data_IF_809506932115
#
_entry.id   IF_809506932115
#
_cell.length_a   1.000
_cell.length_b   1.000
_cell.length_c   1.000
_cell.angle_alpha   90.00
_cell.angle_beta   90.00
_cell.angle_gamma   90.00
#
_symmetry.space_group_name_H-M   'P 1'
#
loop_
_entity.id
_entity.type
_entity.pdbx_description
1 polymer ?
#
# COMPACT_ATOMS: atom_id res chain seq x y z
N UNK A 1 63.29 -26.74 21.56
CA UNK A 1 62.81 -25.52 22.04
C UNK A 1 61.51 -24.84 20.95
N UNK A 2 60.89 -25.31 20.04
CA UNK A 2 60.16 -24.70 18.75
C UNK A 2 58.72 -25.47 18.56
N UNK A 3 58.53 -26.01 19.22
CA UNK A 3 57.10 -27.34 18.77
C UNK A 3 55.67 -26.58 19.74
N UNK A 4 56.09 -26.06 21.38
CA UNK A 4 55.34 -25.30 21.63
C UNK A 4 54.91 -23.79 21.14
N UNK A 5 55.97 -23.19 20.24
CA UNK A 5 55.39 -21.82 19.90
C UNK A 5 54.14 -21.85 18.70
N UNK A 6 53.94 -23.21 18.25
CA UNK A 6 53.39 -23.54 16.85
C UNK A 6 52.07 -23.69 17.40
N UNK A 7 52.10 -24.78 18.81
CA UNK A 7 50.68 -25.26 19.45
C UNK A 7 50.36 -24.24 19.89
N UNK A 8 51.36 -22.75 20.65
CA UNK A 8 50.37 -21.79 21.05
C UNK A 8 49.83 -20.41 20.01
N UNK A 9 50.12 -20.72 18.39
CA UNK A 9 49.74 -20.08 17.63
C UNK A 9 48.23 -20.76 17.37
N UNK A 10 48.52 -22.42 16.71
CA UNK A 10 47.38 -22.47 16.65
C UNK A 10 46.33 -22.61 17.49
N UNK A 11 46.34 -22.36 18.63
CA UNK A 11 45.34 -22.02 20.18
C UNK A 11 44.40 -20.96 20.08
N UNK A 12 45.72 -19.48 19.83
CA UNK A 12 44.77 -18.40 19.94
C UNK A 12 44.54 -18.26 18.48
N UNK A 13 44.58 -18.52 17.36
CA UNK A 13 43.48 -18.79 15.88
C UNK A 13 42.69 -19.41 16.39
N UNK A 14 42.14 -20.82 17.01
CA UNK A 14 41.04 -21.16 17.13
C UNK A 14 40.31 -20.68 18.22
N UNK A 15 40.77 -19.90 19.00
CA UNK A 15 39.94 -18.44 20.24
C UNK A 15 39.85 -17.33 19.01
N UNK A 16 40.78 -17.02 18.40
CA UNK A 16 40.10 -15.68 17.49
C UNK A 16 39.31 -16.30 16.59
N UNK A 17 39.00 -17.29 15.74
CA UNK A 17 37.91 -18.00 14.42
C UNK A 17 36.89 -18.40 15.72
N UNK A 18 36.95 -18.72 16.96
CA UNK A 18 35.77 -18.43 17.96
C UNK A 18 35.15 -17.31 18.45
N UNK A 19 36.34 -16.68 18.52
CA UNK A 19 35.69 -14.80 18.96
C UNK A 19 35.13 -14.63 17.91
N UNK A 20 35.11 -14.65 16.65
CA UNK A 20 35.07 -13.95 15.36
C UNK A 20 33.41 -14.75 15.06
N UNK A 21 32.92 -16.04 15.02
CA UNK A 21 32.10 -16.48 15.32
C UNK A 21 31.53 -16.15 16.18
N UNK A 22 31.79 -15.64 17.35
CA UNK A 22 30.97 -15.53 18.55
C UNK A 22 30.69 -13.74 17.99
N UNK A 23 31.41 -13.30 18.18
CA UNK A 23 31.54 -11.21 17.34
C UNK A 23 31.02 -11.64 16.04
N UNK A 24 30.49 -12.69 14.98
CA UNK A 24 29.52 -12.19 14.07
C UNK A 24 28.25 -11.35 14.47
N UNK A 25 27.60 -10.15 14.11
CA UNK A 25 26.79 -9.35 15.07
C UNK A 25 25.46 -10.21 14.90
N UNK A 26 25.14 -11.47 15.57
CA UNK A 26 23.93 -11.88 15.52
C UNK A 26 23.08 -11.20 14.62
N UNK A 27 22.91 -11.06 13.50
CA UNK A 27 21.99 -10.83 12.49
C UNK A 27 20.69 -11.16 13.42
N UNK A 28 20.63 -10.00 13.88
CA UNK A 28 19.05 -9.80 14.82
C UNK A 28 18.23 -9.71 13.86
N UNK A 29 17.75 -11.22 13.22
CA UNK A 29 16.80 -11.00 11.94
C UNK A 29 15.76 -10.58 12.87
N UNK A 30 15.47 -9.27 12.17
CA UNK A 30 14.15 -8.33 12.76
C UNK A 30 13.04 -9.60 13.15
N UNK A 31 12.43 -9.77 13.69
CA UNK A 31 11.49 -10.19 13.98
C UNK A 31 10.21 -9.54 13.01
N UNK A 32 10.22 -9.93 11.66
CA UNK A 32 9.64 -8.67 10.87
C UNK A 32 7.99 -9.32 11.26
N UNK A 33 7.42 -8.65 12.27
CA UNK A 33 5.88 -8.42 12.54
C UNK A 33 5.41 -8.08 11.63
N UNK A 34 4.25 -9.02 11.25
CA UNK A 34 3.49 -9.01 10.27
C UNK A 34 3.12 -7.66 10.00
N UNK A 35 3.04 -6.53 8.53
CA UNK A 35 2.30 -5.36 8.75
C UNK A 35 1.27 -4.97 9.00
N UNK A 36 1.05 -4.28 10.15
CA UNK A 36 -0.66 -4.19 10.66
C UNK A 36 -1.01 -3.59 9.24
N UNK A 37 -2.53 -4.48 9.46
CA UNK A 37 -3.66 -4.28 8.46
C UNK A 37 -4.17 -2.96 8.60
N UNK A 38 -4.81 -1.87 7.83
CA UNK A 38 -5.38 -1.21 8.72
C UNK A 38 -6.65 -1.36 8.32
N UNK A 39 -7.58 -2.31 7.62
CA UNK A 39 -8.65 -2.59 7.55
C UNK A 39 -9.74 -4.22 7.35
N UNK A 40 -10.52 -4.29 8.13
CA UNK A 40 -10.93 -5.80 8.03
C UNK A 40 -12.18 -6.35 6.89
N UNK A 41 -12.41 -5.51 6.24
CA UNK A 41 -13.11 -6.02 4.81
C UNK A 41 -12.67 -6.33 3.38
N UNK A 42 -13.68 -7.03 2.44
CA UNK A 42 -13.29 -7.75 1.14
C UNK A 42 -13.64 -6.32 0.63
N UNK A 43 -13.02 -5.87 -0.91
CA UNK A 43 -13.03 -4.88 -1.60
C UNK A 43 -14.29 -5.57 -2.54
N UNK A 44 -14.65 -6.66 -2.59
CA UNK A 44 -16.37 -6.99 -3.23
C UNK A 44 -17.47 -5.83 -2.67
N UNK A 45 -17.13 -5.78 -0.95
CA UNK A 45 -18.23 -5.34 -0.02
C UNK A 45 -18.32 -3.79 0.08
N UNK A 46 -17.00 -3.15 -0.88
CA UNK A 46 -17.09 -1.91 -0.99
C UNK A 46 -18.19 -1.34 -1.81
N UNK A 47 -19.31 -0.63 -1.31
CA UNK A 47 -20.17 0.13 -2.33
C UNK A 47 -19.99 1.38 -3.27
N UNK A 48 -19.33 2.20 -2.40
CA UNK A 48 -18.71 3.48 -2.63
C UNK A 48 -17.42 3.91 -1.70
N UNK A 49 -16.29 4.71 -2.24
CA UNK A 49 -15.24 5.30 -1.44
C UNK A 49 -15.24 6.98 -2.16
N UNK A 50 -14.61 7.41 -0.88
CA UNK A 50 -14.80 9.15 -1.37
C UNK A 50 -13.40 9.29 -1.24
N UNK A 51 -12.84 9.89 -1.75
CA UNK A 51 -11.17 11.10 -2.51
C UNK A 51 -11.30 12.10 -2.39
N UNK A 52 -11.13 12.65 -0.77
CA UNK A 52 -10.41 13.83 -0.73
C UNK A 52 -9.10 14.29 -0.05
N UNK A 53 -8.56 15.43 -0.84
CA UNK A 53 -7.53 15.68 -0.99
C UNK A 53 -7.50 17.38 -1.35
N UNK A 54 -6.08 17.68 -1.28
CA UNK A 54 -5.73 19.39 -2.11
C UNK A 54 -6.39 19.80 -3.00
N UNK A 55 -6.81 18.81 -4.29
CA UNK A 55 -7.29 19.09 -5.48
C UNK A 55 -8.67 18.61 -5.62
N UNK A 56 -9.33 18.51 -4.16
CA UNK A 56 -10.51 18.94 -4.43
C UNK A 56 -10.91 16.89 -4.19
N UNK A 57 -12.46 16.83 -3.50
CA UNK A 57 -13.17 15.54 -3.42
C UNK A 57 -13.56 15.14 -4.73
N UNK A 58 -13.92 13.40 -5.02
CA UNK A 58 -14.95 12.82 -5.43
C UNK A 58 -15.01 11.47 -5.31
N UNK A 59 -16.45 10.98 -5.53
CA UNK A 59 -17.01 9.82 -4.78
C UNK A 59 -17.38 9.48 -6.15
N UNK A 60 -17.21 7.78 -6.02
CA UNK A 60 -17.09 6.27 -6.99
C UNK A 60 -17.87 5.48 -5.88
N UNK A 61 -19.56 5.21 -6.82
CA UNK A 61 -20.24 4.07 -6.09
C UNK A 61 -20.34 3.46 -7.34
N UNK A 62 -20.25 2.08 -6.74
CA UNK A 62 -20.93 0.71 -7.37
C UNK A 62 -21.99 0.71 -7.83
N UNK A 63 -22.82 0.65 -8.65
CA UNK A 63 -24.23 0.75 -9.08
C UNK A 63 -24.16 -0.99 -8.83
N UNK A 64 -25.80 -1.02 -8.57
CA UNK A 64 -26.16 -2.54 -8.53
C UNK A 64 -27.07 -3.20 -10.33
N UNK A 65 -26.30 -2.67 -11.07
CA UNK A 65 -26.92 -2.73 -12.44
C UNK A 65 -26.17 -4.07 -12.76
N UNK A 66 -27.30 -4.82 -13.53
CA UNK A 66 -27.29 -6.03 -14.29
C UNK A 66 -27.06 -5.50 -15.91
N UNK A 67 -26.19 -6.65 -16.76
CA UNK A 67 -25.65 -8.24 -16.16
C UNK A 67 -24.90 -8.18 -15.26
N UNK A 68 -23.65 -6.60 -15.33
CA UNK A 68 -22.76 -6.78 -13.83
C UNK A 68 -22.77 -5.39 -13.31
N UNK A 69 -22.39 -5.42 -12.02
CA UNK A 69 -22.42 -4.12 -11.29
C UNK A 69 -21.43 -3.06 -11.95
N UNK A 70 -21.83 -1.22 -11.73
CA UNK A 70 -20.57 -0.71 -12.83
C UNK A 70 -20.24 0.08 -11.69
N UNK A 71 -19.02 0.76 -11.93
CA UNK A 71 -18.75 1.76 -11.13
C UNK A 71 -19.40 3.51 -11.86
N UNK A 72 -19.52 4.34 -10.84
CA UNK A 72 -19.59 5.30 -11.73
C UNK A 72 -19.26 6.32 -11.11
N UNK A 73 -18.95 7.68 -11.19
CA UNK A 73 -18.61 9.19 -10.22
C UNK A 73 -20.26 9.09 -9.86
N UNK A 74 -20.56 9.53 -8.90
CA UNK A 74 -21.36 10.36 -8.37
C UNK A 74 -21.61 11.64 -7.93
N UNK A 75 -20.08 12.04 -7.57
CA UNK A 75 -19.70 13.69 -7.26
C UNK A 75 -18.87 13.64 -7.64
N UNK A 76 -18.24 14.98 -8.26
CA UNK A 76 -19.04 16.01 -7.71
C UNK A 76 -20.11 16.58 -8.98
N UNK A 77 -19.86 15.50 -10.20
CA UNK A 77 -21.06 15.51 -11.27
C UNK A 77 -20.79 13.74 -11.79
N UNK A 78 -22.34 13.32 -12.37
CA UNK A 78 -22.06 12.28 -13.05
C UNK A 78 -21.04 12.13 -14.29
N UNK A 79 -20.23 10.98 -14.04
CA UNK A 79 -19.43 10.69 -15.13
C UNK A 79 -19.23 9.06 -15.46
N UNK A 80 -19.07 8.59 -16.71
CA UNK A 80 -18.56 7.15 -16.50
C UNK A 80 -17.13 6.92 -15.95
N UNK A 81 -16.99 5.49 -15.66
CA UNK A 81 -16.17 5.15 -14.25
C UNK A 81 -15.12 3.59 -15.41
N UNK A 82 -14.17 3.82 -15.26
CA UNK A 82 -13.83 2.16 -15.40
C UNK A 82 -13.71 1.72 -14.85
N UNK A 83 -14.57 0.30 -14.73
CA UNK A 83 -14.98 -0.42 -13.63
C UNK A 83 -13.91 -1.14 -12.99
N UNK A 84 -12.63 -1.79 -13.84
CA UNK A 84 -11.71 -2.91 -13.22
C UNK A 84 -10.34 -1.62 -12.48
N UNK A 85 -10.48 -0.05 -12.91
CA UNK A 85 -9.76 0.49 -12.38
C UNK A 85 -10.57 0.69 -10.84
N UNK A 86 -11.42 0.93 -10.54
CA UNK A 86 -12.17 1.49 -9.34
C UNK A 86 -12.79 -0.01 -8.65
N UNK A 87 -12.59 -1.14 -9.13
CA UNK A 87 -12.40 -2.07 -8.76
C UNK A 87 -10.92 -2.51 -7.48
N UNK A 88 -9.95 -2.43 -8.77
CA UNK A 88 -8.69 -2.29 -7.98
C UNK A 88 -8.51 -1.90 -7.12
N UNK A 89 -8.99 -0.32 -6.84
CA UNK A 89 -8.80 0.53 -6.07
C UNK A 89 -9.45 0.35 -4.80
N UNK A 90 -10.46 -0.69 -5.06
CA UNK A 90 -10.99 -1.11 -3.54
C UNK A 90 -10.93 -1.93 -3.38
N UNK A 91 -10.15 -3.19 -3.57
CA UNK A 91 -9.12 -4.17 -3.42
C UNK A 91 -8.13 -3.48 -2.74
N UNK A 92 -7.20 -2.74 -3.40
CA UNK A 92 -6.03 -2.00 -3.13
C UNK A 92 -6.59 -1.69 -1.44
N UNK A 93 -7.49 -0.85 -1.40
CA UNK A 93 -7.58 -0.08 0.12
C UNK A 93 -8.22 -1.41 1.18
N UNK A 94 -9.32 -2.64 0.79
CA UNK A 94 -9.26 -3.85 1.25
C UNK A 94 -7.92 -4.62 1.95
N UNK A 95 -6.96 -4.47 0.95
CA UNK A 95 -5.50 -5.44 1.15
C UNK A 95 -4.54 -4.19 2.11
N UNK A 96 -5.42 -3.56 2.20
CA UNK A 96 -4.00 -1.85 2.92
C UNK A 96 -3.21 -2.43 4.21
N UNK A 97 -2.09 -2.53 4.34
CA UNK A 97 -0.63 -2.69 5.04
C UNK A 97 -0.19 -1.55 5.61
N UNK A 98 0.22 -1.27 6.79
CA UNK A 98 1.00 -0.28 7.14
C UNK A 98 2.37 -1.19 7.27
N UNK A 99 3.71 0.00 7.28
CA UNK A 99 5.09 -0.46 7.48
C UNK A 99 5.02 -0.55 9.30
N UNK A 100 4.21 -0.19 9.74
CA UNK A 100 4.45 -0.62 11.42
C UNK A 100 3.31 0.39 11.73
N UNK A 101 2.86 0.12 13.62
CA UNK A 101 2.55 0.88 14.29
C UNK A 101 3.52 1.86 14.91
N UNK A 102 3.06 3.05 15.34
CA UNK A 102 3.58 3.88 16.17
C UNK A 102 3.22 3.69 17.74
N UNK A 103 3.29 2.68 18.59
CA UNK A 103 3.34 2.21 19.76
C UNK A 103 3.13 3.26 20.25
N UNK A 104 2.30 4.25 20.28
CA UNK A 104 2.14 5.81 21.52
C UNK A 104 0.71 5.49 21.91
N UNK A 105 0.62 5.73 23.59
CA UNK A 105 -0.79 5.56 23.89
C UNK A 105 -1.35 7.00 24.37
N UNK A 106 -2.50 7.06 23.32
CA UNK A 106 -3.55 8.53 22.77
C UNK A 106 -2.01 9.46 22.01
N UNK A 107 -2.54 8.84 21.12
CA UNK A 107 -1.12 10.33 20.63
C UNK A 107 -1.85 11.39 19.83
N UNK A 108 -1.02 12.68 20.00
CA UNK A 108 -1.40 13.85 19.66
C UNK A 108 -1.51 13.95 17.56
N UNK A 109 -2.84 13.74 17.39
CA UNK A 109 -2.48 13.79 15.57
C UNK A 109 -2.18 15.19 15.33
N UNK A 110 -2.12 16.53 15.92
CA UNK A 110 -1.81 17.30 15.51
C UNK A 110 -0.79 17.50 15.12
N UNK A 111 0.53 16.28 15.64
CA UNK A 111 1.91 16.25 15.54
C UNK A 111 2.10 16.23 14.52
N UNK A 112 1.20 14.80 13.82
CA UNK A 112 1.42 14.11 12.64
C UNK A 112 0.28 14.25 11.51
N UNK A 113 -0.02 16.03 11.57
CA UNK A 113 -1.08 16.50 10.30
C UNK A 113 -2.23 15.46 10.10
N UNK A 114 -2.44 14.87 11.24
CA UNK A 114 -3.88 14.12 11.12
C UNK A 114 -5.19 14.74 11.61
N UNK A 115 -5.06 15.95 12.39
CA UNK A 115 -6.39 16.45 12.59
C UNK A 115 -6.87 17.79 10.97
N UNK A 116 -5.60 17.81 10.68
CA UNK A 116 -5.99 18.44 8.87
C UNK A 116 -5.16 17.51 8.03
N UNK A 117 -5.74 16.22 7.87
CA UNK A 117 -5.00 15.39 6.65
C UNK A 117 -4.59 16.11 5.35
N UNK A 118 -4.03 15.29 4.40
CA UNK A 118 -3.62 16.06 3.15
C UNK A 118 -4.33 14.82 2.63
N UNK A 119 -4.55 13.95 2.74
CA UNK A 119 -5.77 12.89 1.94
C UNK A 119 -6.62 12.47 2.86
N UNK A 120 -8.07 12.11 2.71
CA UNK A 120 -8.45 11.27 3.54
C UNK A 120 -9.37 10.43 2.29
N UNK A 121 -9.57 9.10 2.10
CA UNK A 121 -10.21 8.23 2.03
C UNK A 121 -11.41 7.48 2.61
N UNK A 122 -12.59 7.70 2.00
CA UNK A 122 -13.89 7.22 3.03
C UNK A 122 -14.55 6.20 2.21
N UNK A 123 -14.65 4.76 3.10
CA UNK A 123 -14.88 3.47 2.55
C UNK A 123 -16.42 3.26 3.00
N UNK A 124 -17.12 3.06 2.36
CA UNK A 124 -18.71 2.62 2.39
C UNK A 124 -18.95 1.18 2.35
N UNK A 125 -19.40 0.58 3.01
CA UNK A 125 -19.63 -0.70 2.56
C UNK A 125 -20.85 -0.83 2.70
N UNK A 126 -21.00 -2.37 1.87
CA UNK A 126 -22.61 -2.58 1.13
C UNK A 126 -23.55 -2.71 2.48
N UNK A 127 -23.25 -3.15 3.71
CA UNK A 127 -23.62 -3.19 4.78
C UNK A 127 -24.44 -1.77 5.65
N UNK A 128 -23.51 -0.95 4.91
CA UNK A 128 -24.08 0.40 5.44
C UNK A 128 -22.54 1.09 6.35
N UNK A 129 -22.07 -0.20 6.88
CA UNK A 129 -20.63 0.25 7.40
C UNK A 129 -19.21 1.68 6.87
N UNK A 130 -18.57 2.27 7.53
CA UNK A 130 -18.06 3.52 7.05
C UNK A 130 -16.64 3.36 8.04
N UNK A 131 -15.61 3.27 7.38
CA UNK A 131 -14.26 3.05 7.25
C UNK A 131 -13.36 4.26 6.69
N UNK A 132 -12.59 5.61 7.67
CA UNK A 132 -11.98 6.69 7.28
C UNK A 132 -10.48 5.93 7.22
N UNK A 133 -9.89 6.26 6.07
CA UNK A 133 -8.13 6.89 6.46
C UNK A 133 -8.11 8.24 5.95
N UNK A 134 -7.12 8.45 7.18
CA UNK A 134 -6.36 9.76 6.93
C UNK A 134 -5.02 9.52 6.92
N UNK A 135 -4.62 10.24 5.93
CA UNK A 135 -3.36 10.27 5.87
C UNK A 135 -2.67 11.55 5.78
N UNK A 136 -1.36 12.15 6.81
CA UNK A 136 -1.40 13.40 7.57
C UNK A 136 0.40 13.17 6.52
N UNK A 137 1.12 14.35 7.42
CA UNK A 137 2.55 15.02 6.92
C UNK A 137 3.41 13.27 6.89
N UNK A 138 4.13 14.04 6.16
CA UNK A 138 5.80 13.07 5.78
C UNK A 138 6.47 12.97 7.57
N UNK A 139 6.71 11.70 7.26
CA UNK A 139 7.84 11.46 8.28
C UNK A 139 9.16 11.66 7.91
N UNK A 140 10.03 12.41 8.57
CA UNK A 140 10.87 12.86 8.23
C UNK A 140 12.35 11.69 8.07
N UNK A 141 12.48 10.94 8.37
CA UNK A 141 13.36 9.49 8.49
C UNK A 141 12.68 8.36 7.66
N UNK A 142 11.97 8.16 7.61
CA UNK A 142 10.99 6.93 6.75
C UNK A 142 10.58 6.34 5.49
N UNK A 143 10.71 7.77 4.31
CA UNK A 143 10.35 7.92 3.45
C UNK A 143 8.43 7.34 3.29
N UNK A 144 7.99 7.57 4.48
CA UNK A 144 6.53 6.93 4.72
C UNK A 144 5.95 7.95 5.22
N UNK A 145 4.70 8.23 5.59
CA UNK A 145 3.68 8.94 5.81
C UNK A 145 2.92 8.40 7.18
N UNK A 146 2.49 9.53 8.02
CA UNK A 146 1.35 9.67 8.97
C UNK A 146 0.41 8.87 8.36
N UNK A 147 -0.25 7.67 9.17
CA UNK A 147 -1.64 7.28 8.68
C UNK A 147 -2.47 6.86 9.95
N UNK A 148 -3.81 7.29 10.16
CA UNK A 148 -5.01 6.87 11.43
C UNK A 148 -6.14 6.48 10.46
N UNK A 149 -6.96 5.18 11.30
CA UNK A 149 -8.14 4.98 10.77
C UNK A 149 -8.94 6.08 11.62
N UNK A 150 -10.56 5.43 11.30
CA UNK A 150 -11.97 6.04 11.94
C UNK A 150 -11.99 5.75 13.19
N UNK A 151 -11.12 5.21 13.74
CA UNK A 151 -11.06 5.12 15.80
C UNK A 151 -9.93 6.12 16.13
N UNK A 152 -9.44 6.85 15.27
CA UNK A 152 -8.25 7.96 15.28
C UNK A 152 -7.21 7.66 16.92
N UNK A 153 -6.87 6.64 17.34
CA UNK A 153 -6.50 6.24 18.85
C UNK A 153 -4.88 5.48 18.61
N UNK A 154 -4.49 5.33 16.79
CA UNK A 154 -3.64 4.80 16.61
C UNK A 154 -2.97 5.72 15.70
N UNK A 155 -1.22 5.52 15.59
CA UNK A 155 -0.80 6.37 14.25
C UNK A 155 -0.36 5.30 13.82
N UNK A 156 0.30 4.83 12.68
CA UNK A 156 0.88 4.10 11.81
C UNK A 156 1.86 5.07 10.88
N UNK A 157 2.93 4.10 10.25
CA UNK A 157 3.49 4.86 9.65
C UNK A 157 3.20 3.59 7.88
N UNK A 158 3.02 4.59 6.99
CA UNK A 158 2.29 3.88 5.42
C UNK A 158 3.76 4.30 4.84
N UNK A 159 4.50 3.72 4.09
CA UNK A 159 5.38 4.04 3.24
C UNK A 159 4.67 5.19 1.75
N UNK A 160 5.71 6.27 1.43
CA UNK A 160 5.44 7.47 1.05
C UNK A 160 4.92 6.71 -0.86
N UNK A 161 5.42 5.80 -1.11
CA UNK A 161 5.23 5.25 -2.02
C UNK A 161 3.53 4.54 -2.47
N UNK A 162 3.03 3.76 -1.17
CA UNK A 162 1.60 3.30 -1.20
C UNK A 162 1.17 4.45 -0.88
N UNK A 163 1.52 5.69 -0.10
CA UNK A 163 0.54 6.76 -0.17
C UNK A 163 0.04 7.18 -1.18
N UNK A 164 0.94 7.52 -2.09
CA UNK A 164 1.14 8.25 -3.13
C UNK A 164 -0.05 7.31 -4.23
N UNK A 165 -0.21 5.77 -4.13
CA UNK A 165 -0.98 5.66 -4.70
C UNK A 165 -2.33 5.66 -4.91
N UNK A 166 -2.54 6.20 -3.27
CA UNK A 166 -3.89 6.37 -2.60
C UNK A 166 -4.34 7.50 -3.34
N UNK A 167 -3.62 8.57 -3.98
CA UNK A 167 -3.94 9.96 -4.30
C UNK A 167 -4.17 9.90 -5.53
N UNK A 168 -5.09 9.12 -5.74
CA UNK A 168 -6.10 8.92 -7.53
C UNK A 168 -6.70 10.15 -7.68
N UNK A 169 -7.44 10.74 -9.19
CA UNK A 169 -8.03 11.72 -9.12
C UNK A 169 -8.99 11.25 -10.38
N UNK A 170 -10.22 12.47 -10.25
CA UNK A 170 -11.42 11.71 -11.41
C UNK A 170 -10.82 10.77 -12.32
N UNK A 171 -9.35 11.54 -13.48
CA UNK A 171 -9.02 11.26 -14.74
C UNK A 171 -8.59 9.76 -14.62
N UNK A 172 -7.66 9.07 -13.42
CA UNK A 172 -7.52 7.58 -13.70
C UNK A 172 -8.46 6.83 -13.20
N UNK A 173 -10.06 7.41 -13.19
CA UNK A 173 -10.61 6.10 -13.23
C UNK A 173 -11.84 6.51 -14.94
N UNK A 174 -11.14 7.30 -14.93
CA UNK A 174 -11.90 7.46 -16.99
C UNK A 174 -11.58 5.71 -17.98
N UNK A 175 -12.58 5.97 -18.69
CA UNK A 175 -12.59 4.70 -19.66
C UNK A 175 -11.35 5.31 -20.73
N UNK A 176 -10.54 4.19 -20.89
CA UNK A 176 -9.37 4.62 -21.47
C UNK A 176 -10.47 3.71 -23.31
N UNK A 177 -9.87 4.85 -24.51
CA UNK A 177 -10.15 4.16 -25.55
C UNK A 177 -9.42 2.87 -25.24
N UNK A 178 -9.63 1.53 -25.87
CA UNK A 178 -9.33 0.52 -25.86
C UNK A 178 -8.35 0.23 -26.91
N UNK A 179 -6.92 0.48 -26.83
CA UNK A 179 -6.04 0.73 -27.45
C UNK A 179 -6.09 -0.85 -27.78
N UNK A 180 -6.45 -1.33 -29.22
CA UNK A 180 -5.86 -2.89 -29.93
C UNK A 180 -4.86 -2.31 -30.65
N UNK A 181 -3.86 -2.58 -29.35
CA UNK A 181 -2.36 -3.82 -29.70
C UNK A 181 -2.62 -4.59 -31.48
N UNK A 182 -2.20 -4.20 -32.17
CA UNK A 182 -2.30 -5.26 -33.12
C UNK A 182 -1.28 -6.10 -32.89
N UNK A 183 -1.59 -6.85 -31.86
CA UNK A 183 -0.53 -8.14 -31.38
C UNK A 183 -1.13 -9.49 -32.80
N UNK A 184 0.34 -9.11 -33.68
CA UNK A 184 0.31 -10.67 -34.16
C UNK A 184 -0.69 -11.55 -35.17
N UNK A 185 -0.98 -10.09 -36.31
CA UNK A 185 -1.57 -11.24 -37.30
C UNK A 185 -0.95 -11.13 -38.29
N UNK A 186 0.25 -11.08 -38.73
CA UNK A 186 1.44 -10.55 -39.77
C UNK A 186 2.17 -11.79 -39.63
N UNK A 187 2.11 -13.04 -39.49
CA UNK A 187 3.11 -14.50 -39.76
C UNK A 187 2.76 -15.07 -40.63
N UNK A 188 1.04 -15.61 -41.30
CA UNK A 188 0.99 -16.54 -42.06
C UNK A 188 0.17 -15.99 -43.30
N UNK A 189 1.38 -16.05 -44.19
CA UNK A 189 0.92 -15.65 -45.69
C UNK A 189 2.40 -15.48 -46.83
N UNK A 190 3.35 -16.24 -46.73
CA UNK A 190 4.20 -16.09 -47.07
C UNK A 190 5.03 -17.49 -47.47
N UNK A 191 4.41 -18.77 -47.83
CA UNK A 191 4.91 -20.20 -48.63
C UNK A 191 4.05 -20.85 -49.86
N UNK A 192 3.38 -20.12 -50.92
CA UNK A 192 2.81 -21.05 -51.54
C UNK A 192 2.63 -20.09 -53.01
N UNK A 193 3.51 -20.35 -53.68
CA UNK A 193 3.57 -20.59 -55.43
C UNK A 193 4.57 -19.57 -55.47
N UNK A 194 5.33 -20.06 -56.80
CA UNK A 194 5.16 -20.89 -57.85
C UNK A 194 6.18 -21.46 -58.35
#
# INVERSE_FOLDING_TARGET
MKRWLLVLGVLALAVALGAFTLYSPAARKKEQLPNPKLFSFAGDDVAEFTIAGPDGSFTLKRTAEQPAPRWEQAAPEKAPVEAAEASFYADQLAGLTADRELEVEHPDLAQYGLTKPELTVTVKLRDGAQHVLYVGAEAPVAMARYVTTDAKNRVYLLSSFTADQLKKKPADFRPQPKTSTPSEAGKAAETGQK
#
